data_IF_103635419129
#
_entry.id   IF_103635419129
#
_cell.length_a   1.000
_cell.length_b   1.000
_cell.length_c   1.000
_cell.angle_alpha   90.00
_cell.angle_beta   90.00
_cell.angle_gamma   90.00
#
_symmetry.space_group_name_H-M   'P 1'
#
loop_
_entity.id
_entity.type
_entity.pdbx_description
1 polymer ?
#
# COMPACT_ATOMS: atom_id res chain seq x y z
N UNK A 1 12.97 7.35 -11.02
CA UNK A 1 14.07 7.04 -10.25
C UNK A 1 13.38 5.63 -9.42
N UNK A 2 13.29 4.44 -9.32
CA UNK A 2 12.51 3.34 -8.47
C UNK A 2 13.10 3.50 -7.41
N UNK A 3 12.04 3.71 -6.46
CA UNK A 3 11.82 3.84 -4.66
C UNK A 3 11.28 2.42 -4.37
N UNK A 4 11.39 2.26 -3.25
CA UNK A 4 10.86 1.13 -2.73
C UNK A 4 10.64 1.09 -1.11
N UNK A 5 9.83 1.76 -0.36
CA UNK A 5 9.31 1.86 1.10
C UNK A 5 7.84 1.45 1.36
N UNK A 6 8.06 1.41 3.10
CA UNK A 6 7.40 0.43 3.41
C UNK A 6 6.13 1.37 3.91
N UNK A 7 4.78 1.04 3.59
CA UNK A 7 3.86 2.27 4.04
C UNK A 7 2.96 1.36 5.02
N UNK A 8 2.53 2.06 5.97
CA UNK A 8 1.09 1.98 6.74
C UNK A 8 0.04 2.22 6.13
N UNK A 9 -1.04 1.47 5.89
CA UNK A 9 -2.53 1.82 5.70
C UNK A 9 -3.45 1.57 6.71
N UNK A 10 -4.38 2.08 7.19
CA UNK A 10 -5.28 1.75 8.11
C UNK A 10 -6.71 1.00 7.30
N UNK A 11 -6.78 0.14 7.10
CA UNK A 11 -8.03 -0.20 6.06
C UNK A 11 -8.67 -0.98 6.93
N UNK A 12 -10.35 -0.95 6.78
CA UNK A 12 -11.76 -1.95 7.70
C UNK A 12 -11.32 -2.93 6.81
N UNK A 13 -11.00 -4.50 7.77
CA UNK A 13 -11.19 -5.77 7.10
C UNK A 13 -12.90 -5.96 6.53
N UNK A 14 -12.87 -6.64 5.39
CA UNK A 14 -12.14 -7.32 3.95
C UNK A 14 -11.75 -6.48 3.52
N UNK A 15 -10.32 -6.49 3.31
CA UNK A 15 -9.47 -5.11 2.47
C UNK A 15 -9.43 -5.87 0.65
N UNK A 16 -10.38 -5.38 -0.45
CA UNK A 16 -10.28 -5.59 -1.14
C UNK A 16 -8.69 -4.99 -2.02
N UNK A 17 -8.05 -5.36 -2.99
CA UNK A 17 -6.72 -4.67 -3.80
C UNK A 17 -6.97 -3.43 -4.38
N UNK A 18 -8.02 -3.47 -4.88
CA UNK A 18 -8.97 -2.02 -5.59
C UNK A 18 -8.83 -1.21 -4.10
N UNK A 19 -8.90 -1.15 -2.87
CA UNK A 19 -8.73 -0.25 -1.86
C UNK A 19 -7.37 -0.09 -1.84
N UNK A 20 -6.57 -1.08 -1.76
CA UNK A 20 -5.11 -0.54 -1.41
C UNK A 20 -4.96 -0.19 -2.14
N UNK A 21 -4.51 -0.31 -3.84
CA UNK A 21 -4.19 0.88 -4.57
C UNK A 21 -4.69 2.54 -4.58
N UNK A 22 -6.00 2.06 -4.72
CA UNK A 22 -6.82 3.45 -4.44
C UNK A 22 -6.47 4.42 -3.21
N UNK A 23 -5.97 3.77 -1.67
CA UNK A 23 -5.44 4.14 -0.56
C UNK A 23 -3.63 4.62 -1.24
N UNK A 24 -3.13 3.97 -2.08
CA UNK A 24 -1.84 4.59 -2.34
C UNK A 24 -1.86 5.40 -3.43
N UNK A 25 -2.95 5.63 -4.23
CA UNK A 25 -3.20 6.87 -5.35
C UNK A 25 -3.23 7.98 -4.79
N UNK A 26 -4.23 8.33 -3.11
CA UNK A 26 -4.99 9.47 -2.53
C UNK A 26 -3.27 9.53 -2.00
N UNK A 27 -2.11 9.02 -1.69
CA UNK A 27 -0.85 9.06 -0.91
C UNK A 27 -0.33 9.60 -2.03
N UNK A 28 -0.58 9.99 -3.35
CA UNK A 28 0.19 10.35 -4.56
C UNK A 28 1.34 9.33 -5.21
N UNK A 29 1.06 8.18 -4.68
CA UNK A 29 2.10 6.63 -5.14
C UNK A 29 0.91 5.77 -6.23
N UNK A 30 1.81 6.00 -7.28
CA UNK A 30 1.25 5.17 -8.16
C UNK A 30 2.33 3.93 -8.26
N UNK A 31 1.77 3.05 -8.15
CA UNK A 31 2.91 1.84 -7.22
C UNK A 31 2.80 0.97 -8.57
N UNK A 32 4.44 0.28 -9.52
CA UNK A 32 4.59 -0.47 -10.20
C UNK A 32 3.97 -2.11 -9.43
N UNK A 33 4.72 -1.90 -8.47
CA UNK A 33 4.21 -3.46 -7.76
C UNK A 33 4.19 -2.99 -5.92
N UNK A 34 3.55 -4.03 -4.99
CA UNK A 34 3.15 -3.91 -4.25
C UNK A 34 2.65 -5.16 -3.50
N UNK A 35 3.19 -5.52 -2.02
CA UNK A 35 2.85 -6.92 -0.92
C UNK A 35 2.88 -6.47 0.12
N UNK A 36 1.92 -7.13 0.46
CA UNK A 36 1.31 -7.34 1.95
C UNK A 36 2.53 -7.62 2.79
N UNK A 37 3.07 -7.18 3.36
CA UNK A 37 4.40 -7.68 4.26
C UNK A 37 4.03 -7.96 5.76
N UNK A 38 2.52 -7.19 6.22
CA UNK A 38 2.10 -7.88 7.97
C UNK A 38 0.47 -7.02 7.91
N UNK A 39 -0.46 -7.66 8.66
CA UNK A 39 -1.36 -7.52 8.74
C UNK A 39 -1.45 -7.49 10.07
N UNK A 40 -2.13 -6.18 11.36
CA UNK A 40 -2.22 -6.14 12.50
C UNK A 40 -3.13 -5.45 12.65
N UNK A 41 -4.73 -6.21 13.03
CA UNK A 41 -5.87 -6.17 13.30
C UNK A 41 -6.33 -4.90 11.60
N UNK A 42 -6.83 -3.88 12.18
CA UNK A 42 -6.72 -2.92 11.07
C UNK A 42 -6.06 -2.37 10.37
N UNK A 43 -4.55 -2.32 10.45
CA UNK A 43 -3.24 -1.92 10.19
C UNK A 43 -2.34 -2.84 9.15
N UNK A 44 -2.52 -2.52 7.83
CA UNK A 44 -1.84 -2.95 6.77
C UNK A 44 -0.48 -2.13 6.83
N UNK A 45 0.37 -3.26 6.75
CA UNK A 45 1.83 -2.47 6.57
C UNK A 45 2.23 -3.25 5.32
N UNK A 46 2.62 -2.40 3.71
CA UNK A 46 2.74 -2.61 2.41
C UNK A 46 4.18 -2.16 2.08
N UNK A 47 4.89 -3.31 1.64
CA UNK A 47 6.27 -2.42 0.65
C UNK A 47 5.48 -2.38 -0.81
N UNK A 48 5.85 -0.91 -1.41
CA UNK A 48 5.15 -0.63 -2.39
C UNK A 48 6.79 -0.12 -3.02
N UNK A 49 6.68 -0.25 -4.51
CA UNK A 49 7.43 0.07 -5.21
C UNK A 49 6.73 1.26 -6.40
N UNK A 50 7.42 2.54 -6.62
CA UNK A 50 7.13 3.37 -7.49
C UNK A 50 8.15 4.12 -8.08
N UNK A 51 7.51 4.75 -9.29
CA UNK A 51 8.67 6.04 -9.51
C UNK A 51 8.48 7.08 -9.03
N UNK A 52 9.66 7.69 -8.61
CA UNK A 52 9.72 9.09 -8.14
C UNK A 52 10.56 10.22 -9.11
#
# INVERSE_FOLDING_TARGET
MITTENIKIRLQLPTDTEHIETSLHQLGIKPLRWAITEVDGETLNISVSYET
#
